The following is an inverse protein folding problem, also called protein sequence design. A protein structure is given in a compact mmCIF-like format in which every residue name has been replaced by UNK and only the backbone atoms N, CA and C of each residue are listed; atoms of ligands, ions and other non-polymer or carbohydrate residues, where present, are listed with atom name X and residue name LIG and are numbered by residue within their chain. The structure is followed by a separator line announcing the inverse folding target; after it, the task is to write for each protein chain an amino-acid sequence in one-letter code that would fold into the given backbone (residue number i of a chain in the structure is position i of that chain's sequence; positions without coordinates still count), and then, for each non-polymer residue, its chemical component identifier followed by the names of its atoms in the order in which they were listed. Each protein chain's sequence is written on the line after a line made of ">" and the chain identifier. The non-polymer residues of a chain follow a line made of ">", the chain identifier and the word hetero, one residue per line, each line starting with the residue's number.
data_IF_662746456792
#
_entry.id   IF_662746456792
#
_cell.length_a   1.000
_cell.length_b   1.000
_cell.length_c   1.000
_cell.angle_alpha   90.00
_cell.angle_beta   90.00
_cell.angle_gamma   90.00
#
_symmetry.space_group_name_H-M   'P 1'
#
loop_
_entity.id
_entity.type
_entity.pdbx_description
1 polymer ?
#
# COMPACT_ATOMS: atom_id res chain seq x y z
N UNK A 1 56.39 -60.56 7.87
CA UNK A 1 55.77 -58.89 7.92
C UNK A 1 54.86 -58.88 8.20
N UNK A 2 54.11 -58.33 9.57
CA UNK A 2 52.66 -58.48 9.08
C UNK A 2 52.41 -56.93 9.11
N UNK A 3 51.65 -57.08 7.50
CA UNK A 3 50.93 -55.90 7.54
C UNK A 3 49.61 -54.88 8.03
N UNK A 4 49.78 -54.02 8.69
CA UNK A 4 48.61 -53.37 9.42
C UNK A 4 48.23 -52.64 8.58
N UNK A 5 46.64 -52.59 8.62
CA UNK A 5 46.04 -52.10 7.83
C UNK A 5 45.38 -51.02 8.70
N UNK A 6 45.47 -49.33 8.31
CA UNK A 6 45.41 -48.49 9.28
C UNK A 6 44.03 -47.83 8.33
N UNK A 7 42.76 -47.88 9.21
CA UNK A 7 41.67 -47.78 8.95
C UNK A 7 41.08 -46.23 9.13
N UNK A 8 41.53 -45.54 7.88
CA UNK A 8 41.62 -43.80 8.50
C UNK A 8 39.70 -43.51 8.72
N UNK A 9 39.55 -43.02 9.99
CA UNK A 9 38.05 -42.69 10.26
C UNK A 9 38.19 -41.55 9.57
N UNK A 10 37.44 -41.15 8.35
CA UNK A 10 37.30 -39.89 8.25
C UNK A 10 35.86 -39.51 9.02
N UNK A 11 35.97 -38.64 9.74
CA UNK A 11 35.21 -37.72 10.57
C UNK A 11 34.52 -37.19 9.49
N UNK A 12 33.20 -37.07 9.67
CA UNK A 12 32.28 -36.02 9.00
C UNK A 12 32.16 -34.72 9.85
N UNK A 13 33.01 -33.92 9.10
CA UNK A 13 32.88 -32.43 9.61
C UNK A 13 31.21 -31.77 9.06
N UNK A 14 30.32 -31.92 10.49
CA UNK A 14 29.28 -31.45 10.56
C UNK A 14 29.69 -29.64 10.16
N UNK A 15 29.32 -29.31 8.97
CA UNK A 15 29.47 -28.00 8.70
C UNK A 15 28.20 -27.46 9.21
N UNK A 16 28.39 -26.42 10.04
CA UNK A 16 27.12 -25.68 11.10
C UNK A 16 27.20 -24.43 10.25
N UNK A 17 25.98 -24.99 9.55
CA UNK A 17 24.90 -23.75 8.93
C UNK A 17 25.21 -22.53 9.26
N UNK A 18 25.63 -21.37 8.93
CA UNK A 18 24.90 -20.28 9.42
C UNK A 18 23.50 -20.16 9.23
N UNK A 19 23.02 -19.61 10.46
CA UNK A 19 21.44 -19.04 10.42
C UNK A 19 21.56 -17.44 10.33
N UNK A 20 20.14 -16.89 9.82
CA UNK A 20 20.15 -15.94 10.14
C UNK A 20 18.69 -15.58 10.39
N UNK A 21 18.85 -14.34 11.45
CA UNK A 21 18.05 -13.82 12.32
C UNK A 21 16.68 -12.85 11.33
N UNK A 22 15.24 -13.25 11.24
CA UNK A 22 14.39 -12.19 10.96
C UNK A 22 13.55 -11.97 11.80
N UNK A 23 13.85 -10.30 12.13
CA UNK A 23 12.88 -9.72 13.07
C UNK A 23 11.50 -9.39 11.99
N UNK A 24 10.66 -9.91 12.37
CA UNK A 24 9.23 -9.70 11.61
C UNK A 24 8.26 -8.48 12.95
N UNK A 25 8.14 -7.32 12.18
CA UNK A 25 7.09 -6.49 12.80
C UNK A 25 5.84 -6.08 12.38
N UNK A 26 5.04 -6.15 13.05
CA UNK A 26 3.83 -6.07 12.79
C UNK A 26 3.53 -3.97 13.04
N UNK A 27 3.67 -3.32 12.29
CA UNK A 27 3.37 -2.23 12.11
C UNK A 27 1.55 -1.38 11.41
N UNK A 28 1.03 -2.19 11.13
CA UNK A 28 -0.28 -2.29 10.56
C UNK A 28 -1.13 -1.91 12.26
N UNK A 29 -2.58 -1.33 11.73
CA UNK A 29 -3.21 -0.91 13.25
C UNK A 29 -3.80 -1.96 13.74
N UNK A 30 -4.29 -2.99 12.77
CA UNK A 30 -4.44 -4.42 13.45
C UNK A 30 -3.88 -5.84 13.99
N UNK A 31 -4.03 -6.67 14.23
CA UNK A 31 -3.34 -8.14 14.47
C UNK A 31 -2.65 -8.68 12.73
N UNK A 32 -1.80 -9.12 12.56
CA UNK A 32 -1.54 -9.80 11.65
C UNK A 32 -1.44 -11.15 11.65
N UNK A 33 -1.87 -12.19 10.52
CA UNK A 33 -1.02 -13.31 10.85
C UNK A 33 0.08 -13.94 9.78
N UNK A 34 1.09 -14.24 10.48
CA UNK A 34 2.38 -14.19 9.90
C UNK A 34 2.43 -15.57 9.29
N UNK A 35 2.99 -15.33 7.93
CA UNK A 35 3.29 -17.09 6.98
C UNK A 35 4.89 -16.94 6.91
N UNK A 36 5.37 -18.02 6.78
CA UNK A 36 6.97 -18.59 6.00
C UNK A 36 6.85 -19.72 4.80
N UNK A 37 6.59 -19.39 4.01
CA UNK A 37 6.52 -20.28 2.99
C UNK A 37 5.20 -21.57 2.96
N UNK A 38 4.51 -20.63 3.42
CA UNK A 38 2.98 -21.22 3.52
C UNK A 38 2.71 -21.61 4.92
N UNK A 39 3.62 -21.72 5.94
CA UNK A 39 3.15 -22.41 7.24
C UNK A 39 3.12 -20.97 8.26
N UNK A 40 1.85 -21.06 8.69
CA UNK A 40 1.30 -19.86 9.46
C UNK A 40 2.23 -19.87 10.61
N UNK A 41 2.55 -18.71 11.26
CA UNK A 41 3.71 -18.80 11.87
C UNK A 41 3.05 -18.13 13.49
N UNK A 42 1.38 -18.40 13.44
CA UNK A 42 0.76 -17.65 14.50
C UNK A 42 0.34 -15.98 14.21
N UNK A 43 -0.27 -15.57 15.01
CA UNK A 43 -0.73 -13.69 14.81
C UNK A 43 0.30 -13.00 15.28
N UNK A 44 0.65 -12.18 15.22
CA UNK A 44 1.76 -10.69 15.26
C UNK A 44 0.25 -9.30 15.89
N UNK A 45 0.15 -9.15 16.96
CA UNK A 45 -0.29 -7.56 17.68
C UNK A 45 0.04 -6.58 17.02
N UNK A 46 -0.88 -5.68 16.93
CA UNK A 46 -0.29 -4.18 16.25
C UNK A 46 0.92 -3.87 17.41
N UNK A 47 2.01 -3.16 16.71
CA UNK A 47 3.53 -2.97 17.42
C UNK A 47 4.37 -3.95 17.56
N UNK A 48 3.38 -5.15 17.64
CA UNK A 48 4.51 -6.65 18.33
C UNK A 48 5.40 -6.67 17.26
N UNK A 49 6.41 -7.43 17.80
CA UNK A 49 7.85 -8.01 16.64
C UNK A 49 8.02 -9.42 17.26
N UNK A 50 8.46 -10.05 16.45
CA UNK A 50 8.98 -11.98 16.48
C UNK A 50 10.05 -11.97 16.03
N UNK A 51 10.99 -12.86 16.79
CA UNK A 51 12.03 -13.12 16.03
C UNK A 51 11.92 -14.69 15.10
N UNK A 52 12.40 -14.83 14.12
CA UNK A 52 12.21 -16.08 13.29
C UNK A 52 14.13 -16.38 12.66
N UNK A 53 14.46 -17.57 12.64
CA UNK A 53 15.49 -17.35 12.84
C UNK A 53 15.49 -18.63 11.06
N UNK A 54 16.55 -18.76 10.22
CA UNK A 54 16.41 -19.86 9.37
C UNK A 54 17.84 -20.27 8.74
N UNK A 55 17.77 -20.93 8.06
CA UNK A 55 19.29 -21.50 7.50
C UNK A 55 20.15 -20.15 6.31
N UNK A 56 21.08 -20.53 6.41
CA UNK A 56 21.98 -19.70 5.57
C UNK A 56 21.49 -19.52 4.02
N UNK A 57 21.26 -21.24 3.64
CA UNK A 57 20.59 -22.02 2.49
C UNK A 57 19.44 -21.01 2.05
N UNK A 58 18.32 -21.30 2.91
CA UNK A 58 16.77 -21.36 2.93
C UNK A 58 16.49 -20.04 1.74
N UNK A 59 15.36 -20.19 1.12
CA UNK A 59 14.84 -19.45 0.05
C UNK A 59 13.33 -19.99 -0.14
N UNK A 60 13.20 -18.89 0.18
CA UNK A 60 11.53 -18.34 0.37
C UNK A 60 10.51 -16.88 1.02
N UNK A 61 9.67 -17.07 1.24
CA UNK A 61 8.88 -16.04 0.96
C UNK A 61 7.85 -15.69 2.77
N UNK A 62 7.95 -14.28 2.84
CA UNK A 62 7.60 -13.83 4.51
C UNK A 62 6.34 -12.93 4.42
N UNK A 63 5.21 -13.25 4.30
CA UNK A 63 3.83 -12.36 4.19
C UNK A 63 2.50 -12.45 4.96
N UNK A 64 1.92 -11.88 4.87
CA UNK A 64 0.62 -11.54 5.42
C UNK A 64 -0.40 -11.87 5.17
N UNK A 65 -1.69 -12.75 4.84
CA UNK A 65 -2.84 -12.94 4.53
C UNK A 65 -4.46 -11.95 4.99
N UNK A 66 -3.48 -10.87 5.76
CA UNK A 66 -4.79 -9.88 6.45
C UNK A 66 -5.31 -9.11 4.99
N UNK A 67 -5.19 -9.04 3.66
CA UNK A 67 -5.75 -8.45 2.55
C UNK A 67 -6.11 -9.89 1.75
N UNK A 68 -6.74 -11.38 1.91
CA UNK A 68 -7.00 -12.13 0.61
C UNK A 68 -5.79 -13.00 -0.05
N UNK A 69 -4.69 -12.86 0.10
CA UNK A 69 -3.64 -13.18 -0.24
C UNK A 69 -3.39 -14.57 -0.03
N UNK A 70 -2.35 -15.50 -0.76
CA UNK A 70 -2.38 -16.92 -0.09
C UNK A 70 -0.73 -16.77 -0.42
N UNK A 71 -0.10 -18.37 0.17
CA UNK A 71 1.01 -18.86 -0.49
C UNK A 71 0.97 -18.64 -1.84
N UNK A 72 0.38 -19.30 -2.86
CA UNK A 72 0.27 -19.95 -4.08
C UNK A 72 -0.05 -18.25 -5.13
N UNK A 73 -0.95 -17.45 -4.70
CA UNK A 73 -1.43 -16.64 -5.76
C UNK A 73 -1.18 -15.37 -5.37
N UNK A 74 -2.22 -14.35 -6.12
CA UNK A 74 -2.24 -12.65 -6.37
C UNK A 74 -2.87 -12.24 -4.77
N UNK A 75 -2.71 -11.15 -4.35
CA UNK A 75 -3.52 -10.93 -3.18
C UNK A 75 -1.85 -10.03 -2.37
N UNK A 76 -0.65 -9.91 -2.35
CA UNK A 76 -0.07 -9.86 -0.87
C UNK A 76 1.20 -9.27 -1.17
N UNK A 77 2.16 -8.32 -1.08
CA UNK A 77 3.12 -8.15 -1.24
C UNK A 77 3.96 -8.73 -0.23
N UNK A 78 4.96 -8.95 -0.80
CA UNK A 78 6.19 -10.29 0.29
C UNK A 78 7.39 -10.12 0.39
N UNK A 79 8.02 -10.26 0.88
CA UNK A 79 8.81 -10.43 1.44
C UNK A 79 9.88 -11.54 0.94
N UNK A 80 11.13 -11.78 -0.01
CA UNK A 80 11.41 -12.86 -0.45
C UNK A 80 12.97 -12.78 -0.58
N UNK A 81 13.12 -13.87 -0.06
CA UNK A 81 14.81 -14.46 -0.07
C UNK A 81 15.45 -15.64 -0.79
N UNK A 82 16.45 -15.24 -1.14
CA UNK A 82 17.22 -16.72 -1.62
C UNK A 82 18.89 -16.35 -0.96
N UNK A 83 18.77 -17.08 -0.27
CA UNK A 83 19.92 -17.45 1.12
C UNK A 83 20.93 -18.05 0.49
N UNK A 84 21.26 -18.84 -0.50
CA UNK A 84 22.43 -19.55 -1.10
C UNK A 84 23.31 -18.32 -1.82
N UNK A 85 22.57 -17.13 -2.06
CA UNK A 85 23.41 -15.69 -2.41
C UNK A 85 23.34 -14.82 -1.88
N UNK A 86 22.64 -14.52 -1.05
CA UNK A 86 22.39 -13.56 -0.12
C UNK A 86 21.06 -12.15 -0.73
N UNK A 87 20.59 -13.02 -1.35
CA UNK A 87 19.45 -11.85 -2.37
C UNK A 87 18.27 -12.10 -1.38
N UNK A 88 17.60 -10.25 -1.56
CA UNK A 88 16.21 -10.47 -1.39
C UNK A 88 15.98 -9.79 -1.79
N UNK A 89 14.28 -9.84 -2.08
CA UNK A 89 13.50 -8.84 -2.85
C UNK A 89 12.01 -8.76 -2.41
N UNK A 90 11.42 -7.70 -3.31
CA UNK A 90 10.19 -7.63 -2.35
C UNK A 90 9.07 -7.97 -3.95
N UNK A 91 8.14 -8.61 -3.67
CA UNK A 91 6.88 -8.74 -4.59
C UNK A 91 6.09 -8.29 -4.24
N UNK A 92 5.27 -7.08 -5.17
CA UNK A 92 4.09 -6.70 -5.20
C UNK A 92 3.02 -7.59 -5.96
N UNK A 93 1.42 -7.31 -5.24
CA UNK A 93 0.45 -7.58 -6.12
C UNK A 93 -0.01 -6.51 -7.13
N UNK A 94 -0.19 -6.52 -8.25
CA UNK A 94 -0.51 -5.90 -9.54
C UNK A 94 -1.85 -5.30 -9.52
N UNK A 95 -2.70 -6.14 -9.01
CA UNK A 95 -3.81 -6.25 -8.66
C UNK A 95 -4.75 -5.23 -7.27
N UNK A 96 -3.70 -5.83 -6.24
CA UNK A 96 -4.13 -5.60 -4.83
C UNK A 96 -3.45 -5.01 -4.35
N UNK A 97 -3.13 -3.56 -4.11
CA UNK A 97 -1.93 -2.83 -3.63
C UNK A 97 -2.63 -3.24 -1.91
N UNK A 98 -1.87 -3.96 -0.86
CA UNK A 98 -2.54 -4.52 0.14
C UNK A 98 -2.32 -4.11 1.40
N UNK A 99 -0.86 -4.60 1.73
CA UNK A 99 -0.24 -4.55 2.73
C UNK A 99 1.42 -4.34 2.11
N UNK A 100 1.82 -2.60 2.59
CA UNK A 100 2.95 -1.62 2.42
C UNK A 100 4.23 -2.88 3.27
N UNK A 101 5.18 -3.83 2.48
CA UNK A 101 6.25 -4.30 3.35
C UNK A 101 7.79 -3.72 2.80
N UNK A 102 8.56 -3.36 4.21
CA UNK A 102 9.67 -3.49 4.11
C UNK A 102 11.32 -4.19 4.44
N UNK A 103 11.83 -4.62 4.04
CA UNK A 103 13.28 -5.00 4.57
C UNK A 103 14.67 -4.62 4.47
N UNK A 104 14.73 -4.26 5.56
CA UNK A 104 15.94 -3.31 6.54
C UNK A 104 17.23 -4.70 6.74
N UNK A 105 18.13 -4.63 5.89
CA UNK A 105 19.13 -5.64 6.53
C UNK A 105 19.97 -5.07 7.53
N UNK A 106 20.55 -5.99 8.69
CA UNK A 106 21.07 -5.84 9.39
C UNK A 106 22.50 -6.39 10.18
N UNK A 107 23.22 -5.53 10.06
CA UNK A 107 25.08 -6.07 10.48
C UNK A 107 24.93 -6.19 12.07
N UNK A 108 25.24 -7.83 11.97
CA UNK A 108 25.25 -8.54 13.67
C UNK A 108 26.59 -8.36 13.79
N UNK A 109 27.93 -8.46 12.71
CA UNK A 109 28.90 -8.12 12.58
C UNK A 109 29.52 -7.16 12.09
N UNK A 110 30.69 -6.33 11.91
CA UNK A 110 31.46 -5.82 11.07
C UNK A 110 31.16 -6.02 9.88
N UNK A 111 30.46 -5.97 9.04
CA UNK A 111 30.56 -5.81 7.35
C UNK A 111 31.41 -4.70 6.80
N UNK A 112 32.68 -5.57 6.40
CA UNK A 112 33.50 -4.76 5.31
C UNK A 112 33.14 -4.68 4.05
N UNK A 113 32.31 -3.70 3.40
CA UNK A 113 32.31 -3.44 1.91
C UNK A 113 31.05 -3.88 1.60
N UNK A 114 30.11 -4.13 1.71
CA UNK A 114 28.66 -4.89 1.06
C UNK A 114 27.86 -4.14 0.38
N UNK A 115 27.55 -4.03 -0.43
CA UNK A 115 25.67 -3.49 -1.04
C UNK A 115 25.10 -4.12 -0.11
N UNK A 116 24.65 -3.56 0.69
CA UNK A 116 23.41 -3.67 1.62
C UNK A 116 22.47 -2.72 1.86
N UNK A 117 21.41 -2.68 1.30
CA UNK A 117 20.55 -1.21 0.94
C UNK A 117 18.91 -1.62 1.58
N UNK A 118 18.08 -0.82 2.06
CA UNK A 118 17.04 -0.86 2.40
C UNK A 118 15.78 -1.34 0.98
N UNK A 119 15.25 -2.24 1.25
CA UNK A 119 13.56 -2.28 0.01
C UNK A 119 12.77 -2.14 0.61
N UNK A 120 12.25 -0.98 0.27
CA UNK A 120 10.72 -0.36 0.22
C UNK A 120 9.57 -0.86 -0.82
N UNK A 121 9.06 -1.38 -0.40
CA UNK A 121 7.73 -1.29 -0.59
C UNK A 121 6.03 -0.48 -0.13
N UNK A 122 5.70 1.05 -0.27
CA UNK A 122 4.85 1.40 0.59
C UNK A 122 3.87 2.14 -0.26
N UNK A 123 2.94 2.72 0.16
CA UNK A 123 1.53 3.34 -0.20
C UNK A 123 2.15 4.50 -1.64
N UNK A 124 3.16 5.08 -1.55
CA UNK A 124 3.69 6.14 -2.17
C UNK A 124 4.75 5.44 -3.25
N UNK A 125 5.56 4.59 -2.30
CA UNK A 125 6.66 4.03 -3.22
C UNK A 125 6.77 2.68 -3.32
N UNK A 126 6.45 1.93 -4.61
CA UNK A 126 6.22 0.70 -4.47
C UNK A 126 6.53 -0.09 -6.19
N UNK A 127 8.31 0.84 -6.73
CA UNK A 127 8.50 0.83 -7.60
C UNK A 127 9.83 0.10 -8.45
N UNK A 128 10.19 -0.30 -7.03
CA UNK A 128 11.50 -1.49 -7.35
C UNK A 128 11.20 -3.08 -6.53
N UNK A 129 10.07 -3.44 -7.08
CA UNK A 129 9.49 -4.65 -6.81
C UNK A 129 9.39 -5.89 -7.85
N UNK A 130 8.97 -6.86 -7.74
CA UNK A 130 8.54 -8.01 -8.95
C UNK A 130 7.42 -7.79 -9.01
N UNK A 131 6.32 -8.24 -9.65
CA UNK A 131 4.78 -8.89 -9.87
C UNK A 131 4.86 -10.60 -9.62
N UNK A 132 5.93 -11.14 -9.82
CA UNK A 132 6.45 -12.42 -9.46
C UNK A 132 7.58 -12.97 -9.21
N UNK A 133 7.36 -14.17 -8.30
CA UNK A 133 8.88 -14.35 -7.80
C UNK A 133 10.17 -14.69 -8.77
N UNK A 134 11.27 -14.10 -8.32
CA UNK A 134 12.39 -14.31 -9.81
C UNK A 134 12.62 -15.53 -9.41
N UNK A 135 12.71 -16.04 -11.10
CA UNK A 135 13.01 -17.85 -11.59
C UNK A 135 14.78 -18.03 -11.33
N UNK A 136 15.62 -16.73 -11.46
CA UNK A 136 17.12 -16.77 -11.66
C UNK A 136 17.49 -15.75 -10.72
N UNK A 137 18.75 -16.02 -9.92
CA UNK A 137 19.60 -15.15 -9.19
C UNK A 137 20.99 -15.06 -10.04
N UNK A 138 21.07 -13.84 -10.12
CA UNK A 138 22.86 -13.65 -10.52
C UNK A 138 24.12 -14.71 -9.74
N UNK A 139 25.38 -15.00 -9.98
CA UNK A 139 26.33 -15.19 -8.99
C UNK A 139 26.72 -14.23 -8.36
N UNK A 140 26.77 -13.93 -6.86
CA UNK A 140 27.61 -12.81 -6.55
C UNK A 140 28.63 -12.08 -6.89
N UNK A 141 28.50 -11.08 -7.00
CA UNK A 141 29.39 -10.26 -7.74
C UNK A 141 30.48 -9.22 -6.92
N UNK A 142 31.24 -8.97 -7.42
CA UNK A 142 31.82 -7.27 -6.42
C UNK A 142 31.32 -6.05 -6.86
N UNK A 143 29.90 -6.42 -7.74
CA UNK A 143 28.66 -4.90 -7.65
C UNK A 143 27.79 -5.13 -7.20
N UNK A 144 26.70 -3.85 -7.02
CA UNK A 144 25.71 -4.16 -6.93
C UNK A 144 24.31 -4.75 -7.61
N UNK A 145 23.74 -5.02 -7.34
CA UNK A 145 22.34 -5.65 -8.27
C UNK A 145 22.11 -4.66 -8.56
N UNK A 146 21.49 -4.37 -9.86
CA UNK A 146 20.22 -2.99 -9.66
C UNK A 146 18.92 -3.53 -9.20
N UNK A 147 17.84 -2.43 -8.38
CA UNK A 147 16.34 -2.52 -8.20
C UNK A 147 16.12 -3.47 -9.39
N UNK A 148 14.98 -4.49 -9.12
CA UNK A 148 14.28 -4.38 -7.89
C UNK A 148 15.02 -5.66 -6.84
N UNK A 149 15.95 -6.21 -7.47
CA UNK A 149 16.76 -7.18 -6.38
C UNK A 149 17.81 -6.56 -5.91
N UNK A 150 17.96 -6.81 -5.07
CA UNK A 150 19.09 -6.59 -3.43
C UNK A 150 20.21 -7.26 -3.23
N UNK A 151 21.24 -7.50 -2.66
CA UNK A 151 22.39 -8.30 -2.08
C UNK A 151 22.09 -7.54 -0.64
N UNK A 152 22.99 -8.65 0.55
CA UNK A 152 23.54 -8.33 1.54
C UNK A 152 24.39 -9.41 1.67
N UNK A 153 25.82 -8.86 1.39
CA UNK A 153 26.74 -9.84 1.22
C UNK A 153 27.26 -10.44 3.08
N UNK A 154 27.67 -11.56 3.36
CA UNK A 154 28.08 -12.08 4.67
C UNK A 154 27.19 -13.12 5.04
N UNK A 155 27.51 -13.79 6.02
CA UNK A 155 26.89 -14.78 6.72
C UNK A 155 26.64 -14.34 8.11
N UNK A 156 26.66 -12.84 8.70
CA UNK A 156 26.26 -12.32 9.84
C UNK A 156 25.51 -11.17 9.36
N UNK A 157 24.11 -11.39 9.08
CA UNK A 157 23.41 -10.55 8.63
C UNK A 157 21.70 -11.19 8.73
N UNK A 158 21.40 -10.06 9.38
CA UNK A 158 19.88 -10.27 10.19
C UNK A 158 18.84 -9.42 9.19
N UNK A 159 17.80 -9.74 9.23
CA UNK A 159 16.76 -8.52 8.39
C UNK A 159 15.61 -8.29 9.39
N UNK A 160 15.09 -7.18 9.13
CA UNK A 160 14.40 -6.08 9.96
C UNK A 160 13.14 -6.43 9.10
N UNK A 161 11.97 -7.08 8.92
CA UNK A 161 10.38 -7.24 8.29
C UNK A 161 9.74 -6.49 8.73
N UNK A 162 9.27 -5.01 7.79
CA UNK A 162 8.24 -4.58 8.64
C UNK A 162 7.00 -4.65 7.83
N UNK A 163 5.99 -5.33 8.16
CA UNK A 163 4.72 -4.67 7.57
C UNK A 163 3.65 -3.66 8.08
N UNK A 164 3.02 -3.10 6.72
CA UNK A 164 2.60 -1.48 6.75
C UNK A 164 3.99 -0.09 7.64
N UNK A 165 4.88 -0.88 6.84
CA UNK A 165 5.92 0.56 7.16
C UNK A 165 5.65 2.05 7.94
N UNK A 166 4.28 2.33 6.76
CA UNK A 166 4.05 3.61 7.13
C UNK A 166 2.99 3.42 8.54
N UNK A 167 2.59 2.60 9.10
CA UNK A 167 1.66 2.59 9.67
C UNK A 167 0.33 2.73 9.43
N UNK A 168 -0.33 2.55 7.92
CA UNK A 168 -1.37 2.89 7.56
C UNK A 168 -1.87 1.43 7.04
N UNK A 169 -2.80 0.44 7.58
CA UNK A 169 -3.40 -0.69 6.60
C UNK A 169 -4.96 -0.68 6.77
N UNK A 170 -5.57 -1.12 5.25
CA UNK A 170 -4.90 -0.91 4.36
C UNK A 170 -4.64 0.48 3.84
N UNK A 171 -3.43 1.24 2.86
CA UNK A 171 -3.59 1.92 2.83
C UNK A 171 -5.15 2.74 2.50
N UNK A 172 -5.49 3.78 2.60
CA UNK A 172 -6.76 3.47 4.03
C UNK A 172 -7.65 3.08 3.14
N UNK A 173 -8.44 2.31 3.43
CA UNK A 173 -10.02 1.19 4.27
C UNK A 173 -10.52 1.84 5.29
N UNK A 174 -11.29 3.25 4.94
CA UNK A 174 -12.83 3.55 5.38
C UNK A 174 -13.38 4.26 4.17
N UNK A 175 -12.63 3.67 2.75
CA UNK A 175 -13.14 4.30 1.97
C UNK A 175 -14.73 4.30 1.82
N UNK A 176 -16.01 5.40 1.61
CA UNK A 176 -16.63 4.99 1.26
C UNK A 176 -17.31 4.90 -0.39
N UNK A 177 -18.49 4.55 -0.58
CA UNK A 177 -18.95 4.98 -2.24
C UNK A 177 -20.03 6.34 -1.68
N UNK A 178 -19.45 7.58 -2.97
CA UNK A 178 -20.68 8.63 -2.82
C UNK A 178 -21.50 8.51 -3.81
N UNK A 179 -22.80 8.57 -3.24
CA UNK A 179 -23.69 8.41 -4.31
C UNK A 179 -24.69 9.95 -4.35
N UNK A 180 -25.33 10.43 -5.35
CA UNK A 180 -26.74 11.50 -5.28
C UNK A 180 -26.97 10.38 -4.34
N UNK A 181 -28.47 11.24 -3.48
CA UNK A 181 -29.27 10.84 -2.90
C UNK A 181 -30.20 10.08 -3.54
N UNK A 182 -30.82 10.26 -5.23
CA UNK A 182 -31.81 9.98 -5.78
C UNK A 182 -31.46 8.71 -6.32
N UNK A 183 -30.24 8.16 -6.51
CA UNK A 183 -29.36 6.86 -7.14
C UNK A 183 -27.93 6.42 -6.35
N UNK A 184 -28.53 5.04 -6.00
CA UNK A 184 -27.52 4.03 -5.18
C UNK A 184 -26.78 3.55 -6.08
N UNK A 185 -27.44 3.25 -7.36
CA UNK A 185 -26.11 2.96 -8.70
C UNK A 185 -25.11 3.92 -9.59
N UNK A 186 -25.26 5.03 -8.97
CA UNK A 186 -24.69 6.32 -9.45
C UNK A 186 -23.57 6.43 -8.58
N UNK A 187 -22.03 6.78 -8.65
CA UNK A 187 -21.01 6.94 -7.81
C UNK A 187 -20.35 8.58 -8.42
N UNK A 188 -19.98 8.81 -7.42
CA UNK A 188 -19.06 10.23 -7.47
C UNK A 188 -17.60 9.27 -7.94
N UNK A 189 -17.66 10.03 -9.82
CA UNK A 189 -16.09 9.05 -10.47
C UNK A 189 -15.20 10.24 -10.70
N UNK A 190 -13.95 9.67 -10.83
CA UNK A 190 -12.90 9.91 -11.31
C UNK A 190 -13.04 9.84 -12.80
N UNK A 191 -12.84 10.80 -14.05
CA UNK A 191 -13.29 10.76 -15.35
C UNK A 191 -12.29 9.48 -16.09
N UNK A 192 -12.77 8.38 -16.24
CA UNK A 192 -11.78 7.53 -17.03
C UNK A 192 -10.66 6.60 -16.28
N UNK A 193 -10.90 6.67 -14.68
CA UNK A 193 -9.65 6.33 -13.89
C UNK A 193 -8.55 6.93 -14.28
N UNK A 194 -8.30 8.04 -14.67
CA UNK A 194 -6.93 8.86 -14.75
C UNK A 194 -6.70 9.61 -13.80
N UNK A 195 -6.05 9.45 -12.95
CA UNK A 195 -4.91 9.78 -11.93
C UNK A 195 -4.29 10.93 -12.04
N UNK A 196 -4.57 12.13 -12.23
CA UNK A 196 -3.68 13.01 -12.91
C UNK A 196 -4.20 14.58 -12.34
N UNK A 197 -3.60 15.07 -11.98
CA UNK A 197 -3.95 16.56 -11.63
C UNK A 197 -4.83 17.35 -12.93
N UNK A 198 -5.73 17.80 -12.58
CA UNK A 198 -6.98 18.72 -13.84
C UNK A 198 -8.08 17.54 -13.85
N UNK A 199 -7.95 16.15 -13.58
CA UNK A 199 -9.17 14.93 -14.50
C UNK A 199 -10.53 15.51 -13.47
N UNK A 200 -11.40 15.94 -14.63
CA UNK A 200 -12.64 16.15 -14.03
C UNK A 200 -13.45 15.01 -12.83
N UNK A 201 -14.54 15.41 -12.17
CA UNK A 201 -14.95 14.16 -11.27
C UNK A 201 -16.76 14.12 -12.08
N UNK A 202 -16.97 13.14 -12.28
CA UNK A 202 -18.26 12.77 -13.08
C UNK A 202 -19.03 12.06 -12.28
N UNK A 203 -20.17 12.03 -12.69
CA UNK A 203 -20.96 10.48 -12.50
C UNK A 203 -20.62 9.61 -13.14
N UNK A 204 -20.98 8.00 -12.63
CA UNK A 204 -20.90 6.94 -13.17
C UNK A 204 -21.75 5.80 -13.01
N UNK A 205 -21.79 5.05 -13.70
CA UNK A 205 -22.45 3.64 -12.96
C UNK A 205 -21.28 3.42 -12.13
N UNK A 206 -22.16 2.81 -10.87
CA UNK A 206 -21.19 2.21 -9.75
C UNK A 206 -20.61 0.84 -10.50
N UNK A 207 -19.22 0.71 -10.47
CA UNK A 207 -18.69 -0.46 -10.38
C UNK A 207 -17.16 -0.54 -10.26
N UNK A 208 -17.36 -0.46 -8.63
CA UNK A 208 -16.14 -0.58 -7.30
C UNK A 208 -14.77 -0.37 -7.98
N UNK A 209 -14.41 0.44 -9.12
CA UNK A 209 -13.06 0.69 -9.40
C UNK A 209 -12.57 1.66 -8.41
N UNK A 210 -11.58 1.53 -8.48
CA UNK A 210 -10.22 2.81 -7.17
C UNK A 210 -10.83 4.48 -7.78
N UNK A 211 -11.51 4.88 -8.93
CA UNK A 211 -12.47 5.90 -9.44
C UNK A 211 -12.94 6.04 -8.47
N UNK A 212 -13.98 5.63 -8.00
CA UNK A 212 -14.77 5.60 -7.00
C UNK A 212 -15.23 5.30 -5.34
N UNK A 213 -13.88 4.91 -5.12
CA UNK A 213 -13.27 4.76 -3.73
C UNK A 213 -13.26 6.27 -3.38
N UNK A 214 -13.66 7.00 -2.04
CA UNK A 214 -13.37 8.23 -1.62
C UNK A 214 -13.31 7.75 0.05
N UNK A 215 -12.46 8.90 0.66
CA UNK A 215 -11.77 9.41 2.03
C UNK A 215 -12.46 10.69 2.46
N UNK A 216 -13.32 10.50 3.24
CA UNK A 216 -13.36 11.39 3.91
C UNK A 216 -13.39 12.32 5.46
N UNK A 217 -12.04 12.60 5.51
CA UNK A 217 -11.52 12.47 6.64
C UNK A 217 -11.50 14.24 7.49
N UNK A 218 -12.10 14.54 8.48
CA UNK A 218 -12.59 15.37 9.39
C UNK A 218 -11.08 15.99 10.13
N UNK A 219 -10.66 17.09 9.39
CA UNK A 219 -9.77 17.90 10.32
C UNK A 219 -10.42 19.23 11.20
N UNK A 220 -10.09 19.52 12.29
CA UNK A 220 -10.65 19.96 13.33
C UNK A 220 -10.14 21.60 12.76
N UNK A 221 -9.31 21.64 12.36
CA UNK A 221 -8.71 22.90 12.02
C UNK A 221 -8.74 23.73 10.01
N UNK A 222 -8.83 22.93 9.45
CA UNK A 222 -8.83 22.97 7.67
C UNK A 222 -9.81 22.45 7.75
N UNK A 223 -10.93 21.81 7.93
CA UNK A 223 -11.94 20.99 7.47
C UNK A 223 -12.28 19.75 7.13
N UNK A 224 -12.88 19.00 6.75
CA UNK A 224 -13.00 17.84 5.84
C UNK A 224 -12.94 17.63 4.79
N UNK A 225 -11.41 16.56 4.82
CA UNK A 225 -10.68 15.97 3.18
C UNK A 225 -11.31 15.35 2.58
N UNK A 226 -11.89 15.52 1.57
CA UNK A 226 -12.36 14.53 0.24
C UNK A 226 -11.24 13.77 -0.73
N UNK A 227 -10.68 12.86 -0.21
CA UNK A 227 -9.55 11.92 -1.04
C UNK A 227 -9.86 11.01 -1.82
N UNK A 228 -9.93 10.63 -2.65
CA UNK A 228 -9.35 9.47 -3.94
C UNK A 228 -8.60 8.82 -2.89
N UNK A 229 -9.37 7.22 -2.36
CA UNK A 229 -8.36 6.36 -1.78
C UNK A 229 -7.15 5.78 -2.68
N UNK A 230 -6.35 5.50 -1.41
CA UNK A 230 -5.24 5.09 -2.22
C UNK A 230 -4.22 5.93 -3.07
N UNK A 231 -4.84 7.33 -3.26
CA UNK A 231 -4.30 8.31 -4.54
C UNK A 231 -3.63 9.54 -3.50
N UNK A 232 -2.44 10.48 -3.87
CA UNK A 232 -2.32 11.55 -3.30
C UNK A 232 -3.40 12.44 -3.91
N UNK A 233 -4.70 12.71 -4.30
CA UNK A 233 -5.51 12.86 -5.00
C UNK A 233 -7.16 13.75 -4.02
N UNK A 234 -6.96 14.79 -3.88
CA UNK A 234 -8.31 15.48 -3.70
C UNK A 234 -9.33 16.32 -4.70
N UNK A 235 -10.85 16.29 -4.11
CA UNK A 235 -11.34 16.61 -4.19
C UNK A 235 -11.44 18.44 -4.58
N UNK A 236 -11.35 19.00 -5.78
CA UNK A 236 -11.08 20.51 -5.93
C UNK A 236 -11.64 21.24 -6.75
N UNK A 237 -11.88 22.67 -6.62
CA UNK A 237 -12.38 23.19 -7.06
C UNK A 237 -11.89 24.28 -8.21
N UNK A 238 -10.15 24.00 -7.97
CA UNK A 238 -9.57 25.42 -8.39
C UNK A 238 -9.87 26.72 -7.50
N UNK A 239 -8.89 27.79 -8.14
CA UNK A 239 -8.33 28.53 -7.50
C UNK A 239 -9.64 29.77 -6.71
N UNK A 240 -11.08 29.62 -7.98
CA UNK A 240 -11.84 30.63 -7.19
C UNK A 240 -13.19 29.98 -7.66
N UNK A 241 -13.27 29.25 -6.83
CA UNK A 241 -15.11 28.53 -7.13
C UNK A 241 -16.09 29.34 -6.99
N UNK A 242 -17.05 29.07 -7.72
CA UNK A 242 -18.01 30.22 -7.99
C UNK A 242 -19.02 29.25 -8.92
N UNK A 243 -20.05 29.43 -8.74
CA UNK A 243 -21.30 28.54 -9.06
C UNK A 243 -20.68 28.17 -10.88
N UNK A 244 -21.02 26.77 -11.49
CA UNK A 244 -20.80 25.92 -12.45
C UNK A 244 -19.69 25.79 -12.56
N UNK A 245 -18.25 26.33 -11.50
CA UNK A 245 -16.99 25.75 -11.23
C UNK A 245 -17.20 24.34 -11.50
N UNK A 246 -16.19 23.58 -12.77
CA UNK A 246 -16.38 22.42 -12.23
C UNK A 246 -15.30 21.37 -11.65
N UNK A 247 -16.10 20.67 -11.42
CA UNK A 247 -14.86 19.53 -10.09
C UNK A 247 -13.49 18.84 -10.48
N UNK A 248 -12.63 18.84 -9.92
CA UNK A 248 -11.56 17.66 -10.41
C UNK A 248 -10.81 17.23 -9.14
N UNK A 249 -10.15 16.30 -9.38
CA UNK A 249 -9.18 15.49 -8.59
C UNK A 249 -7.72 16.68 -9.18
N UNK A 250 -6.96 17.11 -7.67
CA UNK A 250 -5.75 17.56 -8.03
C UNK A 250 -5.33 17.40 -6.26
N UNK A 251 -3.59 17.25 -6.28
CA UNK A 251 -3.05 16.92 -5.60
C UNK A 251 -3.18 17.71 -4.31
N UNK A 252 -3.49 16.71 -3.29
CA UNK A 252 -3.91 17.33 -1.68
C UNK A 252 -2.97 18.21 -1.10
N UNK A 253 -3.67 19.41 -0.75
CA UNK A 253 -2.92 20.05 -0.53
C UNK A 253 -3.28 21.22 1.23
N UNK A 254 -2.35 20.63 2.23
CA UNK A 254 -2.81 21.15 3.99
C UNK A 254 -3.46 23.04 3.43
N UNK A 255 -4.80 23.15 4.37
CA UNK A 255 -4.69 24.19 4.00
C UNK A 255 -5.45 24.80 2.63
N UNK A 256 -5.51 24.36 1.82
CA UNK A 256 -5.90 25.13 0.52
C UNK A 256 -7.68 24.72 0.83
N UNK A 257 -8.01 25.84 1.19
CA UNK A 257 -9.70 26.25 0.98
C UNK A 257 -10.33 26.14 -0.51
N UNK A 258 -9.69 25.63 -1.25
CA UNK A 258 -10.56 25.12 -2.41
C UNK A 258 -10.28 23.31 -2.14
N UNK A 259 -9.49 22.76 -1.14
CA UNK A 259 -10.00 21.64 -1.30
C UNK A 259 -10.53 20.88 0.12
N UNK A 260 -11.01 22.30 0.83
CA UNK A 260 -11.64 22.43 2.53
C UNK A 260 -12.87 22.22 2.08
N UNK A 261 -13.45 20.95 2.70
CA UNK A 261 -15.07 20.81 2.23
C UNK A 261 -15.78 20.63 4.26
N UNK A 262 -16.98 20.24 4.35
CA UNK A 262 -17.89 19.72 5.44
C UNK A 262 -19.25 19.38 4.30
N UNK A 263 -18.49 18.04 4.74
CA UNK A 263 -19.60 16.70 5.00
C UNK A 263 -20.87 16.98 6.48
N UNK A 264 -22.06 17.65 5.94
CA UNK A 264 -22.87 18.01 7.09
C UNK A 264 -24.00 16.75 7.41
N UNK A 265 -24.89 17.16 8.26
CA UNK A 265 -25.85 16.07 8.61
C UNK A 265 -26.65 16.27 7.56
N UNK A 266 -27.12 17.31 6.96
CA UNK A 266 -28.00 17.65 5.90
C UNK A 266 -27.30 16.87 4.50
N UNK A 267 -26.39 16.16 5.02
CA UNK A 267 -26.16 15.16 3.45
C UNK A 267 -25.09 16.57 2.52
N UNK A 268 -24.97 17.25 2.36
CA UNK A 268 -24.16 18.32 1.88
C UNK A 268 -22.98 18.32 2.11
N UNK A 269 -22.01 18.00 0.72
CA UNK A 269 -20.16 18.47 0.75
C UNK A 269 -20.46 19.67 0.09
N UNK A 270 -20.38 20.40 1.34
CA UNK A 270 -19.92 22.03 1.32
C UNK A 270 -18.43 22.26 1.48
N UNK A 271 -18.35 23.64 0.63
CA UNK A 271 -16.74 24.34 1.12
C UNK A 271 -17.17 25.03 2.47
N UNK A 272 -15.61 24.69 3.54
CA UNK A 272 -16.10 25.68 4.59
C UNK A 272 -15.72 27.00 4.42
N UNK A 273 -14.72 27.47 3.32
CA UNK A 273 -14.94 29.00 3.26
C UNK A 273 -16.12 29.68 2.54
N UNK A 274 -16.72 29.22 2.30
CA UNK A 274 -18.12 29.62 0.95
C UNK A 274 -19.70 29.47 1.22
N UNK A 275 -20.37 29.37 0.64
CA UNK A 275 -21.63 28.94 0.67
C UNK A 275 -21.86 28.50 -0.80
N UNK A 276 -20.83 27.36 -1.09
CA UNK A 276 -20.89 26.62 -2.40
C UNK A 276 -21.38 25.17 -1.93
N UNK A 277 -21.50 24.16 -2.46
CA UNK A 277 -22.03 22.75 -2.59
C UNK A 277 -21.76 22.07 -3.81
N UNK A 278 -20.93 20.58 -3.44
CA UNK A 278 -20.92 19.88 -4.37
C UNK A 278 -22.40 19.47 -4.96
N UNK A 279 -22.34 19.43 -6.64
CA UNK A 279 -23.71 20.02 -7.30
C UNK A 279 -23.63 18.92 -8.66
N UNK A 280 -24.16 18.13 -8.19
CA UNK A 280 -24.41 16.98 -9.58
C UNK A 280 -25.48 18.05 -10.90
N UNK A 281 -24.18 18.67 -11.93
CA UNK A 281 -25.26 19.11 -12.87
C UNK A 281 -26.59 18.92 -13.51
N UNK A 282 -27.68 19.90 -12.77
CA UNK A 282 -29.01 19.65 -13.87
C UNK A 282 -29.68 18.58 -12.80
N UNK A 283 -28.89 17.83 -11.87
CA UNK A 283 -29.23 16.81 -11.34
C UNK A 283 -29.48 15.42 -12.61
N UNK A 284 -28.77 15.48 -13.45
CA UNK A 284 -28.68 14.13 -14.46
C UNK A 284 -27.67 13.62 -14.13
N UNK A 285 -28.55 11.88 -14.30
CA UNK A 285 -27.93 10.81 -14.06
C UNK A 285 -27.22 10.03 -15.02
N UNK A 286 -27.05 10.48 -16.41
CA UNK A 286 -26.55 10.24 -17.42
C UNK A 286 -24.61 10.25 -17.01
N UNK A 287 -24.07 8.78 -17.40
CA UNK A 287 -22.77 8.70 -17.24
C UNK A 287 -22.02 9.40 -18.12
N UNK A 288 -20.92 9.93 -17.08
CA UNK A 288 -20.01 11.25 -17.32
C UNK A 288 -20.93 12.68 -17.68
N UNK A 289 -21.98 12.78 -16.77
CA UNK A 289 -22.60 14.13 -16.72
C UNK A 289 -21.16 14.53 -15.18
N UNK A 290 -20.87 16.13 -15.46
CA UNK A 290 -19.56 16.91 -14.56
C UNK A 290 -20.53 17.37 -13.26
N UNK A 291 -19.80 16.95 -12.45
CA UNK A 291 -20.07 17.74 -10.83
C UNK A 291 -19.18 19.05 -11.06
N UNK A 292 -19.96 19.52 -10.11
CA UNK A 292 -19.68 21.42 -10.16
C UNK A 292 -19.58 21.98 -8.98
N UNK A 293 -19.63 22.75 -8.88
CA UNK A 293 -19.64 23.46 -7.29
C UNK A 293 -20.92 24.39 -7.75
N UNK A 294 -22.03 24.82 -6.78
CA UNK A 294 -23.22 25.86 -6.86
C UNK A 294 -23.41 26.15 -5.66
N UNK A 295 -24.34 27.28 -5.49
CA UNK A 295 -24.48 28.25 -4.05
C UNK A 295 -25.53 27.46 -3.95
N UNK A 296 -25.16 26.55 -2.17
CA UNK A 296 -25.72 25.34 -1.44
C UNK A 296 -27.26 26.16 -1.53
N UNK A 297 -28.22 25.45 -2.02
CA UNK A 297 -29.84 25.57 -2.02
C UNK A 297 -30.24 24.48 -0.51
N UNK A 298 -31.71 24.70 0.11
CA UNK A 298 -32.42 24.01 0.41
C UNK A 298 -32.20 22.53 0.06
N UNK A 299 -32.49 21.79 1.64
CA UNK A 299 -32.53 20.23 1.39
C UNK A 299 -33.49 19.46 0.49
N UNK A 300 -34.20 20.70 -0.37
CA UNK A 300 -34.88 19.64 -1.13
C UNK A 300 -34.45 19.62 -2.87
N UNK A 301 -33.40 20.66 -3.02
CA UNK A 301 -32.39 20.00 -3.96
C UNK A 301 -31.46 19.15 -4.18
N UNK A 302 -32.22 17.84 -4.45
CA UNK A 302 -31.76 16.45 -4.52
C UNK A 302 -30.16 16.60 -5.41
N UNK A 303 -29.83 17.26 -6.02
CA UNK A 303 -29.13 16.91 -6.94
C UNK A 303 -28.11 17.97 -6.15
N UNK A 304 -27.63 18.18 -5.23
CA UNK A 304 -26.51 18.27 -4.18
C UNK A 304 -26.78 17.53 -2.60
N UNK A 305 -27.38 16.91 -2.28
CA UNK A 305 -27.40 15.52 -1.44
C UNK A 305 -26.44 14.81 -1.78
N UNK A 306 -25.94 14.19 -1.09
CA UNK A 306 -24.92 12.92 -1.02
C UNK A 306 -25.19 11.80 0.19
N UNK A 307 -25.07 10.54 -0.40
CA UNK A 307 -25.04 9.94 1.13
C UNK A 307 -23.97 9.00 0.49
N UNK A 308 -23.50 8.09 1.43
CA UNK A 308 -22.22 6.82 1.50
C UNK A 308 -22.60 5.81 2.21
N UNK A 309 -22.26 4.70 1.48
CA UNK A 309 -22.16 3.45 1.79
C UNK A 309 -20.88 2.97 1.47
#
# INVERSE_FOLDING_TARGET
>A
MKTFLTLTLLSASTVVLAERLATIVNRCPQTISVFINGQTQGLLAPNEATNRTYEDTWAGLIYSTTNEGSANGAGTTRAGFYGQTNYYYLIRDPSNFNTGVSIVPRVISSLTGGFCATSLCDSISCTSTYDSPPSTFPAPSGTAPAPPLFECPGTDVGYTITFCPERTFPPPSGYVTIHPTGSNDKCLDVRGASFRNGTTVQIYDCNGTAAQRWLITKSDSSGTRVQLAGTPFCLDAGSNPSSGTTIKIWECIDGLAAQAWQYNDANQIKFTSKNQCLDLTDGSLANGNRIQSWTCQSTTSRNQLWVTS
#
